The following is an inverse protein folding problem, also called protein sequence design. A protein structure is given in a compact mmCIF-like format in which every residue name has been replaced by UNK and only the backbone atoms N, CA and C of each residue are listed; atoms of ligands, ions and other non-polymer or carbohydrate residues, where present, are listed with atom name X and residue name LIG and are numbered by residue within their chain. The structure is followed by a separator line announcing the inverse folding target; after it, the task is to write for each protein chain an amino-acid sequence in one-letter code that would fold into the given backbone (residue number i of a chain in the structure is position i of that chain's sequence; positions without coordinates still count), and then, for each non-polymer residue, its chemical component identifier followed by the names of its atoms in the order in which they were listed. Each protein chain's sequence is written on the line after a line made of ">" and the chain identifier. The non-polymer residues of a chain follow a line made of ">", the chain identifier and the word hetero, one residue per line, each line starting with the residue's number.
data_IF_572834049507
#
_entry.id   IF_572834049507
#
_cell.length_a   1.000
_cell.length_b   1.000
_cell.length_c   1.000
_cell.angle_alpha   90.00
_cell.angle_beta   90.00
_cell.angle_gamma   90.00
#
_symmetry.space_group_name_H-M   'P 1'
#
loop_
_entity.id
_entity.type
_entity.pdbx_description
1 polymer ?
#
# COMPACT_ATOMS: atom_id res chain seq x y z
N UNK A 1 29.64 -37.25 27.34
CA UNK A 1 29.71 -35.45 27.01
C UNK A 1 29.25 -34.91 25.73
N UNK A 2 29.44 -35.66 25.23
CA UNK A 2 29.21 -35.27 23.56
C UNK A 2 27.41 -34.50 23.07
N UNK A 3 26.69 -35.50 23.85
CA UNK A 3 25.32 -35.29 23.38
C UNK A 3 24.62 -34.03 24.36
N UNK A 4 25.59 -33.53 25.29
CA UNK A 4 25.08 -32.34 26.38
C UNK A 4 25.77 -30.48 25.19
N UNK A 5 26.87 -31.09 24.76
CA UNK A 5 27.35 -30.03 24.09
C UNK A 5 26.60 -29.94 22.44
N UNK A 6 25.89 -31.02 21.89
CA UNK A 6 24.95 -30.79 20.81
C UNK A 6 23.61 -29.86 21.07
N UNK A 7 23.07 -30.58 22.50
CA UNK A 7 21.98 -30.31 22.71
C UNK A 7 21.96 -28.44 23.10
N UNK A 8 23.06 -28.17 23.82
CA UNK A 8 23.45 -26.55 24.01
C UNK A 8 23.27 -25.55 22.92
N UNK A 9 24.06 -26.66 21.58
CA UNK A 9 24.25 -25.86 20.46
C UNK A 9 22.44 -25.66 19.84
N UNK A 10 22.33 -26.66 19.49
CA UNK A 10 20.93 -26.32 19.60
C UNK A 10 19.74 -25.46 19.82
N UNK A 11 20.17 -25.37 21.49
CA UNK A 11 19.44 -24.30 22.13
C UNK A 11 20.21 -23.34 21.67
N UNK A 12 21.26 -22.87 21.67
CA UNK A 12 21.56 -21.36 20.78
C UNK A 12 21.58 -21.10 19.80
N UNK A 13 21.12 -22.11 19.29
CA UNK A 13 20.79 -22.00 17.86
C UNK A 13 18.86 -20.80 17.98
N UNK A 14 18.64 -21.35 18.33
CA UNK A 14 17.29 -21.48 18.60
C UNK A 14 16.72 -20.21 19.54
N UNK A 15 17.79 -19.68 20.24
CA UNK A 15 17.84 -18.26 21.04
C UNK A 15 18.17 -17.38 19.96
N UNK A 16 19.28 -17.69 19.45
CA UNK A 16 19.35 -16.40 18.02
C UNK A 16 18.14 -16.27 17.39
N UNK A 17 17.81 -17.43 16.74
CA UNK A 17 16.90 -17.00 15.62
C UNK A 17 15.43 -16.59 15.69
N UNK A 18 15.29 -17.19 17.18
CA UNK A 18 14.16 -16.24 18.10
C UNK A 18 14.16 -14.67 18.13
N UNK A 19 15.49 -14.53 18.51
CA UNK A 19 16.12 -12.83 18.52
C UNK A 19 15.73 -12.37 17.56
N UNK A 20 16.03 -13.04 16.78
CA UNK A 20 16.38 -12.65 14.97
C UNK A 20 14.44 -12.08 14.63
N UNK A 21 13.50 -12.77 15.20
CA UNK A 21 12.42 -12.92 14.28
C UNK A 21 11.67 -11.79 15.53
N UNK A 22 12.30 -11.75 16.61
CA UNK A 22 11.67 -10.44 17.22
C UNK A 22 11.84 -9.23 17.02
N UNK A 23 13.34 -9.16 16.54
CA UNK A 23 13.87 -7.75 15.94
C UNK A 23 12.96 -7.40 14.52
N UNK A 24 12.71 -8.76 13.78
CA UNK A 24 12.12 -8.67 12.90
C UNK A 24 10.57 -7.89 12.45
N UNK A 25 10.02 -8.63 13.56
CA UNK A 25 8.51 -8.04 14.37
C UNK A 25 8.72 -6.62 14.38
N UNK A 26 9.66 -6.26 15.29
CA UNK A 26 9.76 -5.25 15.64
C UNK A 26 9.59 -4.30 14.43
N UNK A 27 10.63 -4.51 13.23
CA UNK A 27 10.76 -3.71 12.50
C UNK A 27 9.62 -3.40 11.31
N UNK A 28 9.15 -4.61 11.45
CA UNK A 28 7.70 -4.63 10.95
C UNK A 28 6.71 -3.89 11.34
N UNK A 29 6.47 -3.61 12.51
CA UNK A 29 5.51 -2.92 13.19
C UNK A 29 5.56 -1.19 13.12
N UNK A 30 7.22 -1.40 13.41
CA UNK A 30 7.78 0.22 13.48
C UNK A 30 7.38 1.20 12.00
N UNK A 31 7.76 0.28 10.84
CA UNK A 31 7.67 0.36 9.49
C UNK A 31 6.20 0.81 9.15
N UNK A 32 5.26 -0.22 9.74
CA UNK A 32 4.24 0.27 9.38
C UNK A 32 3.40 0.81 9.92
N UNK A 33 3.73 1.73 11.21
CA UNK A 33 3.66 2.92 11.66
C UNK A 33 4.24 4.32 11.34
N UNK A 34 5.48 3.87 11.07
CA UNK A 34 6.25 5.25 10.10
C UNK A 34 5.05 5.17 8.42
N UNK A 35 4.87 5.01 8.15
CA UNK A 35 3.97 4.34 6.72
C UNK A 35 2.88 5.21 6.89
N UNK A 36 1.88 4.83 8.41
CA UNK A 36 0.63 5.54 8.93
C UNK A 36 0.95 6.69 8.57
N UNK A 37 1.92 6.94 9.59
CA UNK A 37 1.81 8.66 9.34
C UNK A 37 2.12 9.26 8.14
N UNK A 38 2.93 9.09 7.71
CA UNK A 38 3.35 9.29 6.50
C UNK A 38 3.56 8.19 4.92
N UNK A 39 2.38 8.65 4.34
CA UNK A 39 1.67 7.80 3.51
C UNK A 39 2.86 7.62 2.20
N UNK A 40 3.88 8.62 2.13
CA UNK A 40 4.60 8.85 0.96
C UNK A 40 6.27 8.13 1.50
N UNK A 41 6.30 7.39 2.81
CA UNK A 41 7.17 6.99 3.21
C UNK A 41 8.32 5.70 2.26
N UNK A 42 9.57 5.87 1.47
CA UNK A 42 10.01 4.86 1.35
C UNK A 42 11.20 4.22 2.04
N UNK A 43 10.87 3.15 2.28
CA UNK A 43 11.57 2.18 3.53
C UNK A 43 12.91 1.67 2.44
N UNK A 44 12.98 1.79 1.17
CA UNK A 44 14.26 1.10 0.56
C UNK A 44 14.65 2.42 -0.70
N UNK A 45 15.37 3.65 -0.51
CA UNK A 45 15.75 4.43 -1.50
C UNK A 45 17.10 3.32 -1.89
N UNK A 46 16.90 2.78 -3.11
CA UNK A 46 17.86 2.10 -3.82
C UNK A 46 18.44 3.91 -4.89
N UNK A 47 19.36 4.54 -4.02
CA UNK A 47 19.79 5.89 -4.50
C UNK A 47 21.43 4.73 -5.30
N UNK A 48 21.75 5.09 -6.16
CA UNK A 48 22.83 5.29 -7.19
C UNK A 48 22.63 7.03 -7.23
N UNK A 49 22.34 7.56 -6.57
CA UNK A 49 22.36 9.20 -6.38
C UNK A 49 23.82 9.78 -5.40
N UNK A 50 24.43 10.54 -5.88
CA UNK A 50 25.86 10.27 -5.09
C UNK A 50 24.66 11.44 -3.41
N UNK A 51 25.20 10.58 -2.68
CA UNK A 51 25.06 11.06 -0.75
C UNK A 51 25.05 12.80 -0.62
N UNK A 52 24.08 13.21 -0.38
CA UNK A 52 24.01 14.61 0.31
C UNK A 52 24.13 14.10 1.67
N UNK A 53 25.17 14.02 2.89
CA UNK A 53 24.91 13.24 3.80
C UNK A 53 24.35 14.73 4.83
N UNK A 54 23.42 14.97 5.38
CA UNK A 54 22.79 15.41 6.32
C UNK A 54 22.46 14.70 7.34
N UNK A 55 24.14 14.86 8.11
CA UNK A 55 24.16 14.90 9.65
C UNK A 55 25.17 16.13 10.02
N UNK A 56 23.99 16.88 10.89
CA UNK A 56 24.67 18.10 12.19
C UNK A 56 24.75 19.16 11.01
N UNK A 57 23.74 20.59 11.34
CA UNK A 57 24.22 21.71 11.31
C UNK A 57 24.93 22.48 11.36
N UNK A 58 25.34 23.79 11.49
CA UNK A 58 24.22 24.74 11.19
C UNK A 58 24.62 25.96 9.63
N UNK A 59 24.26 26.46 8.96
CA UNK A 59 23.73 28.07 8.41
C UNK A 59 23.16 28.03 7.12
N UNK A 60 22.16 29.01 7.49
CA UNK A 60 22.46 30.32 7.20
C UNK A 60 23.47 30.55 6.70
N UNK A 61 23.56 31.08 5.09
CA UNK A 61 23.05 32.33 4.70
C UNK A 61 22.88 32.61 2.78
N UNK A 62 21.95 33.42 2.52
CA UNK A 62 21.99 34.01 1.16
C UNK A 62 21.60 33.51 0.12
N UNK A 63 20.23 33.87 -0.14
CA UNK A 63 19.55 34.76 -0.67
C UNK A 63 20.00 34.84 -2.59
N UNK A 64 19.02 35.52 -2.56
CA UNK A 64 18.66 36.13 -4.00
C UNK A 64 18.60 35.43 -5.08
N UNK A 65 17.85 34.89 -6.19
CA UNK A 65 17.16 35.84 -7.27
C UNK A 65 16.64 34.79 -8.31
N UNK A 66 15.16 35.42 -9.13
CA UNK A 66 15.38 35.01 -10.73
C UNK A 66 14.69 33.96 -11.51
N UNK A 67 13.54 33.57 -11.79
CA UNK A 67 13.42 33.04 -12.73
C UNK A 67 14.62 32.55 -13.76
N UNK A 68 14.24 31.52 -14.72
CA UNK A 68 14.30 30.45 -15.57
C UNK A 68 13.74 29.65 -16.05
N UNK A 69 12.43 29.90 -16.72
CA UNK A 69 11.81 28.86 -17.32
C UNK A 69 12.43 27.70 -18.35
N UNK A 70 13.09 26.64 -18.14
CA UNK A 70 13.65 25.49 -18.67
C UNK A 70 12.65 24.72 -18.75
N UNK A 71 12.02 24.54 -20.33
CA UNK A 71 11.48 23.29 -20.73
C UNK A 71 12.65 22.11 -21.13
N UNK A 72 12.09 20.96 -20.17
CA UNK A 72 12.33 19.82 -20.45
C UNK A 72 11.39 18.69 -20.31
N UNK A 73 11.30 17.68 -21.01
CA UNK A 73 10.30 16.38 -21.38
C UNK A 73 9.57 16.17 -20.77
N UNK A 74 7.83 16.08 -21.13
CA UNK A 74 6.81 15.41 -20.57
C UNK A 74 7.65 14.14 -20.40
N UNK A 75 7.68 13.56 -19.20
CA UNK A 75 7.73 12.29 -18.91
C UNK A 75 7.04 11.52 -17.89
N UNK A 76 5.89 11.18 -18.28
CA UNK A 76 4.42 10.54 -18.14
C UNK A 76 5.01 9.15 -17.48
N UNK A 77 5.57 9.88 -16.01
CA UNK A 77 5.60 8.61 -14.72
C UNK A 77 4.09 8.42 -13.76
N UNK A 78 3.54 7.91 -14.69
CA UNK A 78 2.45 7.10 -13.61
C UNK A 78 2.23 7.82 -12.15
N UNK A 79 1.44 8.28 -12.47
CA UNK A 79 0.60 8.47 -10.61
C UNK A 79 0.32 7.31 -10.14
N UNK A 80 0.93 6.89 -9.48
CA UNK A 80 0.85 5.39 -8.20
C UNK A 80 -0.68 5.87 -7.86
N UNK A 81 -1.50 5.19 -8.25
CA UNK A 81 -2.96 5.24 -8.77
C UNK A 81 -3.06 5.95 -6.61
N UNK A 82 -3.44 6.46 -6.57
CA UNK A 82 -3.92 6.50 -4.99
C UNK A 82 -5.43 5.51 -4.72
N UNK A 83 -4.89 4.91 -3.94
CA UNK A 83 -6.13 4.28 -3.56
C UNK A 83 -7.18 4.99 -3.19
N UNK A 84 -7.97 4.68 -3.95
CA UNK A 84 -9.30 5.08 -3.27
C UNK A 84 -9.52 4.55 -1.58
N UNK A 85 -10.06 5.20 -0.86
CA UNK A 85 -10.05 4.26 0.10
C UNK A 85 -11.68 3.80 0.71
N UNK A 86 -12.09 3.74 1.76
CA UNK A 86 -13.21 2.87 1.62
C UNK A 86 -14.50 3.18 0.81
N UNK A 87 -15.30 2.58 -0.14
CA UNK A 87 -16.74 3.03 -0.50
C UNK A 87 -17.62 2.44 -0.10
N UNK A 88 -18.67 3.16 0.46
CA UNK A 88 -20.26 2.91 0.68
C UNK A 88 -20.65 2.65 -0.47
N UNK A 89 -20.83 1.46 -1.13
CA UNK A 89 -22.06 1.07 -1.97
C UNK A 89 -23.34 1.63 -1.58
N UNK A 90 -24.13 1.57 -0.58
CA UNK A 90 -25.08 2.09 -0.42
C UNK A 90 -26.17 0.39 -0.48
N UNK A 91 -25.99 -0.84 -0.48
CA UNK A 91 -26.29 -2.09 -0.48
C UNK A 91 -27.19 -2.03 0.80
N UNK A 92 -28.45 -2.68 0.62
CA UNK A 92 -29.63 -2.98 1.76
C UNK A 92 -28.69 -4.17 2.60
N UNK A 93 -29.22 -4.62 3.68
CA UNK A 93 -28.31 -5.44 4.79
C UNK A 93 -28.40 -6.47 4.28
N UNK A 94 -29.59 -7.07 3.33
CA UNK A 94 -30.01 -8.22 2.65
C UNK A 94 -29.30 -8.44 1.45
N UNK A 95 -28.22 -7.88 0.62
CA UNK A 95 -27.69 -7.91 0.07
C UNK A 95 -26.76 -8.34 0.40
N UNK A 96 -25.39 -9.31 -0.95
CA UNK A 96 -24.72 -9.69 -1.12
C UNK A 96 -23.69 -9.94 -2.02
N UNK A 97 -22.55 -9.44 -1.96
CA UNK A 97 -21.38 -9.65 -3.18
C UNK A 97 -21.23 -11.21 -3.51
N UNK A 98 -21.97 -11.42 -4.44
CA UNK A 98 -21.59 -13.17 -5.32
C UNK A 98 -20.33 -13.48 -5.79
N UNK A 99 -20.28 -11.84 -6.68
CA UNK A 99 -19.20 -11.88 -7.47
C UNK A 99 -18.27 -10.17 -7.62
N UNK A 100 -17.05 -10.27 -7.79
CA UNK A 100 -16.20 -9.36 -7.78
C UNK A 100 -15.20 -9.78 -9.02
N UNK A 101 -15.12 -8.87 -10.02
CA UNK A 101 -13.96 -8.92 -11.30
C UNK A 101 -13.08 -7.82 -11.38
N UNK A 102 -12.06 -7.61 -11.52
CA UNK A 102 -11.14 -6.19 -11.63
C UNK A 102 -10.94 -6.44 -13.44
N UNK A 103 -10.76 -5.47 -13.70
CA UNK A 103 -10.60 -5.41 -15.02
C UNK A 103 -10.62 -3.84 -15.84
N UNK A 104 -9.32 -3.69 -16.76
CA UNK A 104 -8.97 -2.49 -17.13
C UNK A 104 -9.51 -1.01 -16.13
N UNK A 105 -8.86 -0.89 -14.74
CA UNK A 105 -9.37 -0.23 -14.48
C UNK A 105 -10.62 0.13 -13.65
N UNK A 106 -11.61 -1.34 -14.05
CA UNK A 106 -13.19 -1.37 -13.44
C UNK A 106 -13.12 -2.26 -12.55
N UNK A 107 -13.86 -2.58 -11.69
CA UNK A 107 -14.32 -2.86 -10.80
C UNK A 107 -15.75 -4.03 -11.46
N UNK A 108 -16.19 -4.91 -11.05
CA UNK A 108 -17.62 -5.34 -11.40
C UNK A 108 -17.90 -5.94 -10.59
N UNK A 109 -18.61 -5.53 -9.83
CA UNK A 109 -19.38 -6.34 -8.73
C UNK A 109 -21.16 -6.41 -9.29
N UNK A 110 -21.14 -8.14 -8.88
CA UNK A 110 -22.62 -8.87 -9.35
C UNK A 110 -23.07 -9.67 -7.77
N UNK A 111 -24.30 -8.60 -7.41
CA UNK A 111 -24.42 -8.01 -5.89
C UNK A 111 -25.93 -9.19 -6.09
N UNK A 112 -26.84 -9.89 -5.33
CA UNK A 112 -28.09 -10.51 -5.30
C UNK A 112 -28.47 -9.69 -4.06
N UNK A 113 -29.11 -8.36 -3.92
CA UNK A 113 -30.11 -7.72 -3.24
C UNK A 113 -30.73 -8.64 -2.12
N UNK A 114 -31.59 -9.08 -2.33
CA UNK A 114 -32.13 -10.32 -1.83
C UNK A 114 -31.55 -11.96 -1.27
N UNK A 115 -29.99 -11.82 -1.76
CA UNK A 115 -29.52 -13.39 -0.92
C UNK A 115 -29.72 -14.25 -2.12
N UNK A 116 -30.75 -14.15 -2.75
CA UNK A 116 -30.53 -15.84 -3.96
C UNK A 116 -30.51 -15.73 -5.35
N UNK A 117 -30.65 -14.54 -5.56
CA UNK A 117 -30.43 -13.88 -7.26
C UNK A 117 -29.76 -13.20 -7.51
N UNK A 118 -28.84 -13.38 -8.61
CA UNK A 118 -28.02 -11.68 -8.95
C UNK A 118 -28.72 -10.98 -9.52
N UNK A 119 -29.38 -9.81 -9.23
CA UNK A 119 -30.06 -8.74 -10.22
C UNK A 119 -29.63 -7.54 -9.95
N UNK A 120 -28.19 -7.41 -9.63
CA UNK A 120 -27.45 -5.92 -9.56
C UNK A 120 -26.31 -6.19 -10.00
N UNK A 121 -26.16 -5.33 -11.05
CA UNK A 121 -24.26 -5.09 -11.49
C UNK A 121 -23.88 -3.58 -11.57
N UNK A 122 -23.06 -3.74 -10.20
CA UNK A 122 -22.09 -2.27 -10.20
C UNK A 122 -21.01 -2.25 -10.83
N UNK A 123 -20.64 -1.16 -11.39
CA UNK A 123 -19.48 -1.06 -12.10
C UNK A 123 -19.40 0.25 -11.67
N UNK A 124 -17.55 0.06 -10.98
CA UNK A 124 -16.73 1.22 -10.05
C UNK A 124 -15.37 1.51 -10.64
N UNK A 125 -15.07 2.57 -11.00
CA UNK A 125 -13.86 3.37 -11.39
C UNK A 125 -13.10 3.06 -10.54
N UNK A 126 -11.70 2.24 -10.70
CA UNK A 126 -10.54 1.87 -9.66
C UNK A 126 -9.38 2.80 -9.67
N UNK A 127 -9.88 3.72 -10.76
CA UNK A 127 -8.85 5.05 -9.73
C UNK A 127 -9.81 6.39 -9.34
N UNK A 128 -10.94 6.57 -9.67
CA UNK A 128 -11.99 7.37 -9.05
C UNK A 128 -12.34 7.01 -7.53
N UNK A 129 -12.62 5.39 -7.60
CA UNK A 129 -13.63 5.02 -6.26
C UNK A 129 -14.79 5.34 -6.69
N UNK A 130 -15.22 6.07 -7.60
CA UNK A 130 -16.89 6.26 -8.47
C UNK A 130 -17.03 5.43 -8.90
N UNK A 131 -18.60 5.02 -8.18
CA UNK A 131 -19.69 3.93 -9.15
C UNK A 131 -19.82 4.86 -10.62
N UNK A 132 -19.34 4.04 -11.28
CA UNK A 132 -19.63 4.45 -12.74
C UNK A 132 -20.87 4.43 -13.16
N UNK A 133 -21.82 3.00 -12.74
CA UNK A 133 -22.91 2.74 -13.27
C UNK A 133 -23.70 1.36 -12.31
N UNK A 134 -24.84 1.48 -12.39
CA UNK A 134 -25.97 0.08 -11.95
C UNK A 134 -26.50 -0.37 -12.81
N UNK A 135 -26.61 -1.48 -13.02
CA UNK A 135 -27.47 -2.52 -14.41
C UNK A 135 -27.69 -3.52 -13.34
N UNK A 136 -29.46 -2.92 -13.49
CA UNK A 136 -30.20 -4.16 -13.17
C UNK A 136 -30.46 -5.39 -13.80
N UNK A 137 -30.03 -6.60 -13.35
CA UNK A 137 -30.27 -7.57 -14.24
C UNK A 137 -31.60 -8.74 -13.42
N UNK A 138 -32.70 -7.55 -14.01
CA UNK A 138 -34.26 -8.35 -13.95
C UNK A 138 -34.32 -9.06 -14.97
N UNK A 139 -34.70 -10.20 -15.07
CA UNK A 139 -35.34 -10.67 -16.53
C UNK A 139 -37.08 -9.87 -16.70
#
# INVERSE_FOLDING_TARGET
>A
MKRIEMMAMAKGLVIVMSFFIAVLMGLMIYGFYQKSQNPNYKMFRSDNTPRAQADAMPASDNDSDLDTKQSTPTQSGSTAAQAFGEIDLGLPQTARVISARAKQGRLILVIARNGETADLVVIVDLHSGKVLGRVKTTP
#
